data_IF_771236596217
#
_entry.id   IF_771236596217
#
_cell.length_a   1.000
_cell.length_b   1.000
_cell.length_c   1.000
_cell.angle_alpha   90.00
_cell.angle_beta   90.00
_cell.angle_gamma   90.00
#
_symmetry.space_group_name_H-M   'P 1'
#
loop_
_entity.id
_entity.type
_entity.pdbx_description
1 polymer ?
#
# COMPACT_ATOMS: atom_id res chain seq x y z
N UNK A 1 22.04 -28.27 -11.26
CA UNK A 1 19.97 -28.39 -11.32
C UNK A 1 19.86 -27.42 -12.26
N UNK A 2 19.01 -27.72 -12.87
CA UNK A 2 18.76 -27.43 -14.41
C UNK A 2 17.59 -26.17 -13.82
N UNK A 3 17.92 -25.37 -15.24
CA UNK A 3 17.02 -23.41 -15.25
C UNK A 3 15.38 -23.87 -14.40
N UNK A 4 14.87 -25.19 -14.96
CA UNK A 4 13.41 -25.30 -14.42
C UNK A 4 12.97 -25.38 -12.87
N UNK A 5 13.82 -26.13 -12.64
CA UNK A 5 14.20 -26.58 -11.01
C UNK A 5 14.43 -25.52 -10.30
N UNK A 6 15.16 -24.56 -10.74
CA UNK A 6 15.31 -23.10 -10.30
C UNK A 6 14.08 -22.58 -9.96
N UNK A 7 13.37 -22.15 -10.94
CA UNK A 7 12.11 -21.38 -11.21
C UNK A 7 11.20 -21.83 -10.56
N UNK A 8 11.00 -23.00 -10.03
CA UNK A 8 9.95 -24.07 -9.36
C UNK A 8 10.73 -24.19 -7.94
N UNK A 9 11.83 -24.01 -7.38
CA UNK A 9 12.17 -23.82 -6.26
C UNK A 9 11.78 -22.85 -5.75
N UNK A 10 11.90 -21.10 -6.65
CA UNK A 10 11.54 -19.91 -5.80
C UNK A 10 10.38 -19.85 -5.83
N UNK A 11 9.38 -20.51 -7.10
CA UNK A 11 7.96 -19.97 -7.25
C UNK A 11 7.37 -20.79 -5.88
N UNK A 12 8.05 -21.81 -5.11
CA UNK A 12 7.44 -22.59 -4.40
C UNK A 12 8.06 -21.83 -2.62
N UNK A 13 9.15 -21.01 -2.59
CA UNK A 13 9.42 -20.25 -1.75
C UNK A 13 8.48 -19.26 -2.05
N UNK A 14 8.45 -18.74 -2.96
CA UNK A 14 7.78 -17.47 -2.67
C UNK A 14 5.98 -17.92 -2.11
N UNK A 15 5.41 -18.91 -2.76
CA UNK A 15 4.01 -19.87 -2.11
C UNK A 15 4.01 -19.93 -0.52
N UNK A 16 5.14 -20.57 0.02
CA UNK A 16 5.23 -20.76 0.96
C UNK A 16 5.47 -19.18 2.03
N UNK A 17 6.47 -18.46 1.98
CA UNK A 17 6.15 -17.23 2.37
C UNK A 17 4.92 -16.33 2.23
N UNK A 18 4.43 -16.27 1.24
CA UNK A 18 2.74 -15.76 1.41
C UNK A 18 1.91 -16.43 2.07
N UNK A 19 2.17 -17.89 2.26
CA UNK A 19 1.69 -18.44 3.31
C UNK A 19 1.46 -18.52 5.10
N UNK A 20 2.87 -18.19 5.12
CA UNK A 20 3.19 -17.84 6.54
C UNK A 20 3.93 -16.65 6.86
N UNK A 21 2.90 -15.79 5.84
CA UNK A 21 3.19 -14.42 5.92
C UNK A 21 2.53 -13.62 7.08
N UNK A 22 3.16 -12.47 8.01
CA UNK A 22 2.94 -12.33 9.38
C UNK A 22 1.63 -11.00 9.43
N UNK A 23 2.20 -10.70 8.44
CA UNK A 23 1.02 -9.69 7.67
C UNK A 23 -0.48 -9.41 7.76
N UNK A 24 -1.50 -8.62 7.23
CA UNK A 24 -3.18 -8.71 7.05
C UNK A 24 -3.17 -10.24 5.52
N UNK A 25 -4.62 -10.61 6.17
CA UNK A 25 -4.73 -11.29 5.23
C UNK A 25 -5.04 -11.06 3.46
N UNK A 26 -4.96 -9.51 3.65
CA UNK A 26 -4.95 -8.91 2.15
C UNK A 26 -3.74 -8.87 1.77
N UNK A 27 -2.50 -8.69 2.43
CA UNK A 27 -1.11 -9.18 2.18
C UNK A 27 -0.97 -10.42 1.52
N UNK A 28 -0.92 -11.25 2.06
CA UNK A 28 -1.00 -12.69 1.90
C UNK A 28 -1.82 -13.41 0.51
N UNK A 29 -2.56 -12.76 0.26
CA UNK A 29 -3.47 -12.64 -0.72
C UNK A 29 -3.01 -12.38 -2.12
N UNK A 30 -2.42 -11.19 -1.74
CA UNK A 30 -2.18 -10.51 -2.64
C UNK A 30 -0.52 -11.03 -3.27
N UNK A 31 0.48 -11.50 -2.48
CA UNK A 31 1.60 -11.93 -2.88
C UNK A 31 1.72 -13.37 -3.24
N UNK A 32 0.53 -14.20 -2.85
CA UNK A 32 -0.12 -15.62 -3.63
C UNK A 32 -0.44 -15.17 -5.26
N UNK A 33 -1.43 -14.05 -5.43
CA UNK A 33 -1.82 -14.00 -6.70
C UNK A 33 -0.82 -13.33 -7.70
N UNK A 34 -0.16 -11.84 -7.21
CA UNK A 34 0.83 -11.14 -7.87
C UNK A 34 2.00 -12.82 -8.50
N UNK A 35 2.44 -13.30 -7.29
CA UNK A 35 3.74 -14.80 -7.67
C UNK A 35 2.39 -15.59 -9.00
N UNK A 36 1.64 -16.00 -8.55
CA UNK A 36 0.78 -16.53 -9.89
C UNK A 36 0.76 -15.82 -11.48
N UNK A 37 0.07 -14.54 -11.58
CA UNK A 37 0.32 -13.69 -12.49
C UNK A 37 1.45 -12.96 -12.72
N UNK A 38 2.70 -13.35 -12.21
CA UNK A 38 3.90 -13.00 -13.04
C UNK A 38 4.72 -14.46 -13.42
N UNK A 39 4.59 -14.85 -12.53
CA UNK A 39 5.49 -16.85 -13.35
C UNK A 39 4.28 -17.07 -14.88
N UNK A 40 3.18 -16.87 -14.65
CA UNK A 40 1.62 -16.80 -15.98
C UNK A 40 2.41 -15.93 -16.62
N UNK A 41 2.54 -14.80 -16.63
CA UNK A 41 3.43 -13.60 -17.25
C UNK A 41 4.82 -13.89 -17.97
N UNK A 42 5.36 -14.74 -17.69
CA UNK A 42 6.64 -14.89 -17.59
C UNK A 42 7.14 -16.51 -18.52
N UNK A 43 5.83 -17.69 -18.75
CA UNK A 43 5.97 -18.65 -18.78
C UNK A 43 7.19 -18.81 -19.83
N UNK A 44 6.72 -18.09 -21.09
CA UNK A 44 7.66 -18.34 -22.36
C UNK A 44 8.63 -17.34 -22.47
N UNK A 45 9.02 -17.21 -21.85
CA UNK A 45 10.06 -16.41 -21.60
C UNK A 45 11.54 -16.92 -22.30
N UNK A 46 12.56 -16.45 -22.95
CA UNK A 46 13.83 -16.89 -23.26
C UNK A 46 14.89 -17.52 -22.33
N UNK A 47 15.55 -18.38 -22.48
CA UNK A 47 16.53 -18.77 -21.18
C UNK A 47 17.48 -17.84 -20.72
N UNK A 48 17.31 -16.65 -21.48
CA UNK A 48 18.47 -15.74 -21.20
C UNK A 48 17.75 -14.45 -20.26
N UNK A 49 16.34 -14.47 -20.52
CA UNK A 49 15.58 -13.68 -19.64
C UNK A 49 14.82 -14.17 -18.24
N UNK A 50 14.89 -15.35 -18.20
CA UNK A 50 14.68 -16.36 -17.34
C UNK A 50 16.07 -15.88 -15.95
N UNK A 51 16.76 -15.71 -16.62
CA UNK A 51 18.24 -15.97 -15.33
C UNK A 51 18.11 -14.48 -15.11
N UNK A 52 17.45 -13.46 -15.32
CA UNK A 52 17.69 -11.76 -14.82
C UNK A 52 16.11 -11.92 -14.13
N UNK A 53 14.66 -12.62 -14.43
CA UNK A 53 13.74 -12.88 -13.76
C UNK A 53 13.80 -13.39 -12.49
N UNK A 54 14.68 -14.80 -12.58
CA UNK A 54 14.85 -15.46 -11.34
C UNK A 54 15.66 -14.93 -10.09
N UNK A 55 17.35 -13.70 -10.66
CA UNK A 55 17.67 -12.82 -9.89
C UNK A 55 16.69 -12.10 -9.09
N UNK A 56 15.94 -10.94 -10.07
CA UNK A 56 14.99 -10.18 -9.68
C UNK A 56 13.92 -10.71 -9.11
N UNK A 57 13.57 -11.97 -8.86
CA UNK A 57 12.50 -12.80 -7.86
C UNK A 57 12.81 -12.72 -6.44
N UNK A 58 14.38 -13.16 -6.65
CA UNK A 58 15.28 -13.79 -5.65
C UNK A 58 15.02 -12.19 -4.20
N UNK A 59 15.70 -11.47 -5.17
CA UNK A 59 15.82 -9.88 -4.53
C UNK A 59 14.12 -9.46 -4.06
N UNK A 60 13.38 -9.62 -4.79
CA UNK A 60 12.40 -9.12 -4.15
C UNK A 60 11.51 -10.13 -2.75
N UNK A 61 11.60 -11.51 -3.19
CA UNK A 61 11.68 -12.12 -2.13
C UNK A 61 12.58 -11.96 -0.63
N UNK A 62 13.65 -11.65 -0.83
CA UNK A 62 14.80 -10.85 -0.45
C UNK A 62 14.50 -9.79 0.86
N UNK A 63 13.81 -9.16 0.35
CA UNK A 63 13.42 -7.76 0.72
C UNK A 63 12.31 -7.56 1.58
N UNK A 64 11.32 -8.55 0.84
CA UNK A 64 10.32 -8.73 1.30
C UNK A 64 10.16 -9.10 2.53
N UNK A 65 11.38 -10.55 2.92
CA UNK A 65 11.50 -10.62 3.67
C UNK A 65 12.36 -9.97 5.38
N UNK A 66 13.03 -9.36 4.68
CA UNK A 66 14.06 -8.45 5.71
C UNK A 66 12.89 -7.46 6.44
N UNK A 67 12.08 -6.74 5.38
CA UNK A 67 11.62 -5.42 5.72
C UNK A 67 10.18 -5.96 6.57
N UNK A 68 9.78 -7.27 5.99
CA UNK A 68 8.29 -7.55 6.78
C UNK A 68 7.44 -6.49 5.71
N UNK A 69 7.62 -6.75 4.42
CA UNK A 69 6.93 -5.94 3.41
C UNK A 69 6.60 -6.46 2.15
N UNK A 70 5.50 -6.79 1.67
CA UNK A 70 5.37 -7.46 0.03
C UNK A 70 6.21 -6.60 -0.70
N UNK A 71 6.26 -7.19 -1.89
CA UNK A 71 7.14 -6.14 -3.03
C UNK A 71 7.00 -7.05 -4.59
N UNK A 72 6.21 -5.86 -5.34
CA UNK A 72 6.29 -4.64 -5.01
C UNK A 72 4.85 -4.12 -4.08
N UNK A 73 4.93 -2.85 -3.77
CA UNK A 73 3.86 -2.49 -2.35
C UNK A 73 2.49 -2.56 -2.63
N UNK A 74 1.56 -2.65 -2.00
CA UNK A 74 0.41 -2.32 -2.57
C UNK A 74 0.35 -1.14 -2.20
N UNK A 75 -0.36 -0.33 -3.03
CA UNK A 75 -0.77 1.42 -2.91
C UNK A 75 -1.98 1.74 -2.17
N UNK A 76 -2.85 1.19 -1.65
CA UNK A 76 -3.50 1.27 -0.89
C UNK A 76 -3.99 0.10 0.24
N UNK A 77 -3.04 -0.39 0.61
CA UNK A 77 -3.23 -1.08 2.04
C UNK A 77 -2.66 -0.59 2.92
N UNK A 78 -2.70 -0.30 4.25
CA UNK A 78 -2.28 0.78 5.59
C UNK A 78 -1.66 -0.48 5.93
N UNK A 79 -0.17 -0.40 5.57
CA UNK A 79 0.96 -0.97 6.08
C UNK A 79 1.49 -0.79 7.54
N UNK A 80 0.87 -0.32 8.37
CA UNK A 80 1.26 -0.04 9.93
C UNK A 80 -0.16 -0.08 10.52
N UNK A 81 0.04 -0.53 12.02
CA UNK A 81 -1.17 -0.12 12.53
C UNK A 81 -1.31 1.54 12.92
N UNK A 82 -2.25 1.50 12.62
CA UNK A 82 -2.44 3.68 12.73
C UNK A 82 -2.79 3.58 14.54
N UNK A 83 -1.01 3.99 14.76
CA UNK A 83 -1.06 4.58 16.57
C UNK A 83 -1.99 5.51 16.29
N UNK A 84 -3.26 5.09 17.66
CA UNK A 84 -4.11 5.91 18.21
C UNK A 84 -3.11 7.21 18.87
N UNK A 85 -2.86 8.46 18.36
CA UNK A 85 -2.01 9.04 19.47
C UNK A 85 -3.35 9.71 20.40
N UNK A 86 -3.05 8.99 21.42
CA UNK A 86 -3.88 9.07 22.80
C UNK A 86 -4.12 10.83 23.17
N UNK A 87 -2.92 11.65 22.50
CA UNK A 87 -2.96 13.11 22.59
C UNK A 87 -2.39 13.71 21.21
N UNK A 88 -3.31 13.40 20.24
CA UNK A 88 -3.24 14.58 19.13
C UNK A 88 -2.50 15.99 19.69
N UNK A 89 -1.86 16.67 19.73
CA UNK A 89 -1.04 17.61 20.25
C UNK A 89 -2.32 18.60 19.66
N UNK A 90 -2.91 19.14 20.21
CA UNK A 90 -3.92 20.01 20.06
C UNK A 90 -3.09 21.52 19.94
N UNK A 91 -2.39 21.46 18.55
CA UNK A 91 -2.02 22.56 18.11
C UNK A 91 -3.20 23.85 19.40
N UNK A 92 -3.24 24.05 20.22
CA UNK A 92 -3.76 25.04 20.82
C UNK A 92 -3.13 26.41 20.01
N UNK A 93 -3.98 27.00 18.82
CA UNK A 93 -3.92 28.03 18.00
C UNK A 93 -3.81 28.77 19.75
N UNK A 94 -2.35 29.10 19.82
CA UNK A 94 -1.59 30.34 20.61
C UNK A 94 -2.41 32.15 20.38
N UNK A 95 -3.66 32.08 20.32
CA UNK A 95 -4.25 33.14 20.42
C UNK A 95 -3.70 34.04 21.33
N UNK A 96 -2.26 33.73 22.39
CA UNK A 96 -2.31 34.81 23.30
C UNK A 96 -0.84 34.54 23.09
N UNK A 97 0.21 34.20 21.70
CA UNK A 97 1.76 34.59 21.94
C UNK A 97 2.01 34.86 20.44
N UNK A 98 2.36 36.19 19.92
CA UNK A 98 2.46 36.15 18.63
C UNK A 98 1.92 36.37 16.95
N UNK A 99 1.60 37.67 16.86
CA UNK A 99 1.10 38.31 15.68
C UNK A 99 1.93 37.23 14.51
N UNK A 100 1.58 37.13 13.35
CA UNK A 100 2.43 36.93 11.96
C UNK A 100 2.58 35.08 11.69
N UNK A 101 1.63 34.74 11.10
CA UNK A 101 1.26 33.74 10.14
C UNK A 101 0.42 32.51 9.87
N UNK A 102 -1.09 32.82 10.20
CA UNK A 102 -1.97 32.14 9.03
C UNK A 102 -3.03 33.10 8.72
N UNK A 103 -2.75 34.27 7.69
CA UNK A 103 -3.53 34.57 6.45
C UNK A 103 -4.06 33.75 5.69
N UNK A 104 -4.56 32.70 5.32
CA UNK A 104 -4.51 32.21 4.48
C UNK A 104 -5.96 31.17 4.79
N UNK A 105 -7.02 30.88 4.10
CA UNK A 105 -8.19 29.69 3.65
C UNK A 105 -9.08 29.65 4.92
N UNK A 106 -9.79 30.80 5.86
CA UNK A 106 -10.84 30.19 6.64
C UNK A 106 -11.96 31.49 6.58
N UNK A 107 -12.47 31.69 5.16
CA UNK A 107 -13.32 32.43 4.76
C UNK A 107 -14.81 32.25 5.51
N UNK A 108 -15.28 32.47 6.14
CA UNK A 108 -16.92 32.23 6.62
C UNK A 108 -17.47 31.85 4.87
N UNK A 109 -17.03 32.90 4.00
CA UNK A 109 -17.71 32.09 2.63
C UNK A 109 -17.42 30.62 2.38
N UNK A 110 -16.22 29.87 2.74
CA UNK A 110 -16.29 28.88 1.99
C UNK A 110 -17.10 27.74 3.04
N UNK A 111 -17.06 28.12 4.37
CA UNK A 111 -18.07 26.77 5.22
C UNK A 111 -19.78 27.31 5.05
N UNK A 112 -20.22 28.59 4.65
CA UNK A 112 -21.14 28.47 4.23
C UNK A 112 -21.77 27.75 2.59
N UNK A 113 -21.50 28.10 2.03
CA UNK A 113 -21.15 27.50 0.46
C UNK A 113 -20.87 26.01 0.83
N UNK A 114 -19.58 25.25 1.57
CA UNK A 114 -19.99 23.87 2.02
C UNK A 114 -21.15 23.45 1.94
N UNK A 115 -22.37 24.02 3.05
CA UNK A 115 -22.86 23.57 3.98
C UNK A 115 -24.43 23.66 3.12
N UNK A 116 -24.67 24.82 2.09
CA UNK A 116 -25.62 25.23 1.11
C UNK A 116 -25.19 23.85 0.54
N UNK A 117 -24.38 23.53 -0.56
CA UNK A 117 -23.50 22.22 -1.04
C UNK A 117 -24.46 21.33 -0.37
N UNK A 118 -24.25 20.97 0.47
CA UNK A 118 -25.07 19.57 1.45
C UNK A 118 -26.30 19.57 1.39
N UNK A 119 -26.83 20.18 1.73
CA UNK A 119 -28.42 20.84 2.10
C UNK A 119 -28.94 20.19 0.28
N UNK A 120 -28.42 20.76 -1.15
CA UNK A 120 -28.41 20.57 -2.02
C UNK A 120 -28.86 18.99 -2.43
N UNK A 121 -27.55 18.37 -2.03
CA UNK A 121 -27.11 16.83 -2.24
C UNK A 121 -28.38 16.24 -1.39
N UNK A 122 -28.88 16.49 -0.41
CA UNK A 122 -29.95 15.76 0.24
C UNK A 122 -30.93 16.16 0.11
N UNK A 123 -31.43 17.35 -0.73
CA UNK A 123 -32.86 17.48 -1.32
C UNK A 123 -32.92 16.47 -2.71
N UNK A 124 -31.86 16.26 -3.60
CA UNK A 124 -31.99 15.30 -4.74
C UNK A 124 -32.12 13.81 -4.21
N UNK A 125 -31.23 13.14 -3.08
CA UNK A 125 -31.59 11.96 -2.59
C UNK A 125 -33.01 11.26 -1.93
N UNK A 126 -33.98 12.67 -1.76
CA UNK A 126 -34.86 12.02 -0.95
C UNK A 126 -36.10 12.39 -1.94
N UNK A 127 -36.49 12.18 -3.04
CA UNK A 127 -37.11 11.86 -4.09
C UNK A 127 -37.17 10.84 -4.54
#
# INVERSE_FOLDING_TARGET
>A
MAQKDKVLSLYRSILRTGRQWSGPNEEQKYILEEAKAQFRAHRDSKEADQRNLLAAGQQRLEYATHYGIPYPRQHHASQFYKRQYLDSPSFASDAEAGESAAQGAGSADAASKLAAALARRKKREGK
#
